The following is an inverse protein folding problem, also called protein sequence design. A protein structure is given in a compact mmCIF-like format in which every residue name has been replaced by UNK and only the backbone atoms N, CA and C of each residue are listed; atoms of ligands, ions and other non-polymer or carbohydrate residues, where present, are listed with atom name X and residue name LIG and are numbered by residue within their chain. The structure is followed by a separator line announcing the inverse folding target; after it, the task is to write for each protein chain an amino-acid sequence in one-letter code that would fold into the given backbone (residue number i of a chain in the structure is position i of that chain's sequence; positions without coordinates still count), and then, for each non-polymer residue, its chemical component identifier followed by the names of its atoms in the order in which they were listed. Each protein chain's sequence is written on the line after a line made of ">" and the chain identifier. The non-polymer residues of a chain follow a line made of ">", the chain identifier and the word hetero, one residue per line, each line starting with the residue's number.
data_IF_730984053494
#
_entry.id   IF_730984053494
#
_cell.length_a   1.000
_cell.length_b   1.000
_cell.length_c   1.000
_cell.angle_alpha   90.00
_cell.angle_beta   90.00
_cell.angle_gamma   90.00
#
_symmetry.space_group_name_H-M   'P 1'
#
loop_
_entity.id
_entity.type
_entity.pdbx_description
1 polymer ?
#
# COMPACT_ATOMS: atom_id res chain seq x y z
N UNK A 1 9.60 22.22 -0.02
CA UNK A 1 9.78 21.30 0.97
C UNK A 1 10.45 22.01 2.20
N UNK A 2 10.21 20.98 2.96
CA UNK A 2 10.43 21.77 4.33
C UNK A 2 9.89 21.69 5.54
N UNK A 3 8.98 20.47 5.35
CA UNK A 3 8.17 19.85 7.04
C UNK A 3 6.51 21.22 6.94
N UNK A 4 6.41 22.11 5.77
CA UNK A 4 5.35 22.98 5.37
C UNK A 4 4.32 21.71 4.57
N UNK A 5 2.77 21.81 5.18
CA UNK A 5 2.03 20.95 4.19
C UNK A 5 1.61 21.09 2.91
N UNK A 6 1.89 20.05 1.69
CA UNK A 6 1.66 20.30 0.16
C UNK A 6 0.33 20.20 -0.11
N UNK A 7 0.06 19.54 0.79
CA UNK A 7 -1.79 19.39 0.37
C UNK A 7 -2.92 19.98 1.79
N UNK A 8 -4.03 19.96 1.46
CA UNK A 8 -4.83 20.44 2.59
C UNK A 8 -5.06 19.46 3.51
N UNK A 9 -5.17 19.99 4.97
CA UNK A 9 -5.60 19.16 5.86
C UNK A 9 -6.94 18.16 5.72
N UNK A 10 -6.62 17.21 6.01
CA UNK A 10 -7.69 16.05 5.48
C UNK A 10 -7.72 15.54 3.98
N UNK A 11 -6.82 16.02 3.26
CA UNK A 11 -7.22 15.58 2.02
C UNK A 11 -6.59 14.07 1.57
N UNK A 12 -5.46 13.62 2.51
CA UNK A 12 -5.03 12.41 1.76
C UNK A 12 -5.94 11.26 2.68
N UNK A 13 -6.92 11.49 4.11
CA UNK A 13 -7.94 10.40 4.52
C UNK A 13 -9.04 10.68 3.42
N UNK A 14 -9.78 11.85 2.53
CA UNK A 14 -10.94 11.84 1.54
C UNK A 14 -9.92 10.49 0.50
N UNK A 15 -8.95 10.98 -0.07
CA UNK A 15 -8.53 10.73 -0.98
C UNK A 15 -8.06 9.16 -0.95
N UNK A 16 -7.93 8.70 -0.14
CA UNK A 16 -7.36 7.12 0.66
C UNK A 16 -8.82 6.66 1.04
N UNK A 17 -10.29 7.13 1.31
CA UNK A 17 -11.35 6.62 1.14
C UNK A 17 -11.60 5.83 0.18
N UNK A 18 -12.71 4.80 0.07
CA UNK A 18 -13.13 4.03 -0.93
C UNK A 18 -14.82 4.86 -1.24
N UNK A 19 -14.67 5.67 -2.50
CA UNK A 19 -15.74 6.76 -3.11
C UNK A 19 -16.32 5.95 -4.28
N UNK A 20 -15.74 5.27 -5.02
CA UNK A 20 -16.48 4.41 -5.81
C UNK A 20 -15.75 2.61 -5.61
N UNK A 21 -16.81 1.60 -6.07
CA UNK A 21 -16.68 0.27 -5.61
C UNK A 21 -15.67 0.25 -7.33
N UNK A 22 -15.04 -1.13 -7.23
CA UNK A 22 -14.74 -1.48 -8.47
C UNK A 22 -14.90 -2.66 -8.70
N UNK A 23 -15.61 -2.94 -8.30
CA UNK A 23 -16.47 -4.51 -8.72
C UNK A 23 -15.69 -5.62 -7.55
N UNK A 24 -14.70 -5.36 -7.22
CA UNK A 24 -13.99 -6.28 -6.50
C UNK A 24 -13.98 -5.90 -4.87
N UNK A 25 -14.50 -6.82 -4.16
CA UNK A 25 -14.86 -6.74 -2.84
C UNK A 25 -13.49 -6.29 -1.92
N UNK A 26 -13.93 -5.43 -0.50
CA UNK A 26 -12.19 -4.93 -0.08
C UNK A 26 -11.49 -4.45 -1.05
N UNK A 27 -12.11 -3.78 -1.98
CA UNK A 27 -11.35 -2.79 -2.89
C UNK A 27 -12.02 -1.67 -3.18
N UNK A 28 -11.54 -0.24 -3.48
CA UNK A 28 -12.29 0.47 -3.90
C UNK A 28 -11.13 1.49 -4.70
N UNK A 29 -11.60 2.86 -5.36
CA UNK A 29 -11.10 3.69 -5.57
C UNK A 29 -11.38 5.29 -4.87
N UNK A 30 -10.32 5.95 -4.80
CA UNK A 30 -10.52 7.58 -4.14
C UNK A 30 -10.13 8.54 -4.88
N UNK A 31 -10.42 9.22 -4.96
CA UNK A 31 -9.64 10.82 -6.02
C UNK A 31 -8.89 9.95 -7.25
N UNK A 32 -7.13 9.50 -7.11
CA UNK A 32 -6.64 9.02 -7.82
C UNK A 32 -5.85 7.59 -7.11
N UNK A 33 -6.66 6.81 -6.07
CA UNK A 33 -5.97 5.97 -5.13
C UNK A 33 -6.78 4.78 -5.35
N UNK A 34 -6.56 3.50 -5.44
CA UNK A 34 -6.86 2.34 -5.72
C UNK A 34 -6.74 1.89 -3.68
N UNK A 35 -7.96 1.60 -3.26
CA UNK A 35 -8.09 1.58 -1.95
C UNK A 35 -8.17 0.47 -1.47
N UNK A 36 -7.86 -0.04 -0.25
CA UNK A 36 -8.53 -1.27 0.18
C UNK A 36 -9.32 -1.31 1.91
N UNK A 37 -10.02 -1.73 2.13
CA UNK A 37 -10.62 -1.95 3.23
C UNK A 37 -9.97 -2.13 4.94
N UNK A 38 -8.50 -2.82 4.66
CA UNK A 38 -7.91 -3.02 5.73
C UNK A 38 -7.04 -1.34 6.17
N UNK A 39 -7.46 -0.42 5.31
CA UNK A 39 -6.93 0.84 5.17
C UNK A 39 -5.28 1.37 4.34
N UNK A 40 -5.05 0.51 4.36
CA UNK A 40 -4.17 0.24 2.93
C UNK A 40 -4.21 1.04 1.82
N UNK A 41 -3.37 1.60 0.62
CA UNK A 41 -3.78 2.25 -0.06
C UNK A 41 -2.72 1.89 -1.23
N UNK A 42 -2.89 2.20 -3.06
CA UNK A 42 -1.97 1.81 -3.86
C UNK A 42 -1.88 2.94 -4.94
N UNK A 43 -1.00 3.84 -5.24
CA UNK A 43 -1.06 4.42 -6.84
C UNK A 43 -0.29 3.17 -7.80
N UNK A 44 -0.48 2.89 -9.15
CA UNK A 44 -0.77 1.80 -9.76
C UNK A 44 -0.15 2.44 -10.99
N UNK A 45 0.83 2.26 -11.79
CA UNK A 45 1.03 2.62 -13.11
C UNK A 45 1.03 1.29 -14.09
N UNK A 46 1.31 1.57 -14.97
CA UNK A 46 1.36 0.26 -16.40
C UNK A 46 2.99 -0.35 -15.71
N UNK A 47 2.80 -1.62 -16.60
CA UNK A 47 4.48 -2.34 -16.67
C UNK A 47 5.19 -2.57 -15.06
N UNK A 48 4.86 -2.09 -13.93
CA UNK A 48 4.61 -2.75 -12.41
C UNK A 48 4.82 -1.23 -12.11
N UNK A 49 4.64 0.12 -12.06
CA UNK A 49 4.87 0.93 -11.17
C UNK A 49 3.98 1.31 -9.91
N UNK A 50 4.72 1.30 -9.22
CA UNK A 50 3.28 1.12 -7.38
C UNK A 50 3.84 1.82 -6.56
N UNK A 51 3.01 2.62 -6.14
CA UNK A 51 3.58 2.95 -4.43
C UNK A 51 2.40 2.45 -3.43
N UNK A 52 2.91 1.59 -2.37
CA UNK A 52 2.24 1.24 -1.86
C UNK A 52 2.06 1.64 -0.24
N UNK A 53 0.95 1.77 0.68
CA UNK A 53 0.87 2.63 1.87
C UNK A 53 0.12 2.22 3.02
N UNK A 54 0.55 1.54 3.61
CA UNK A 54 -0.01 0.97 5.18
C UNK A 54 0.15 1.78 6.32
N UNK A 55 -0.42 3.07 6.74
CA UNK A 55 -1.09 3.30 7.84
C UNK A 55 -0.71 2.69 9.14
N UNK A 56 -1.33 1.51 8.87
CA UNK A 56 -1.39 0.84 10.61
C UNK A 56 -0.20 0.34 10.78
N UNK A 57 0.94 0.24 9.58
CA UNK A 57 2.10 -0.55 9.71
C UNK A 57 3.44 0.73 9.93
N UNK A 58 2.79 1.93 9.10
CA UNK A 58 3.95 3.11 8.95
C UNK A 58 4.84 2.62 7.86
N UNK A 59 4.12 1.87 6.53
CA UNK A 59 4.82 1.00 5.76
C UNK A 59 4.62 2.04 4.71
N UNK A 60 5.60 1.98 3.71
CA UNK A 60 5.70 2.73 2.08
C UNK A 60 6.49 1.60 1.21
N UNK A 61 6.10 1.45 0.51
CA UNK A 61 6.67 0.55 -0.82
C UNK A 61 6.44 1.14 -1.71
N UNK A 62 7.51 1.73 -2.45
CA UNK A 62 7.92 2.34 -3.58
C UNK A 62 8.31 0.70 -4.80
N UNK A 63 8.14 1.06 -5.25
CA UNK A 63 8.27 -0.19 -6.80
C UNK A 63 7.97 0.13 -8.05
N UNK A 64 9.67 -0.31 -9.01
CA UNK A 64 9.28 0.41 -9.89
C UNK A 64 9.60 -0.90 -11.07
N UNK A 65 9.41 -1.19 -12.37
CA UNK A 65 9.00 -2.04 -12.50
C UNK A 65 9.09 -1.70 -14.29
N UNK A 66 9.57 -3.35 -15.59
CA UNK A 66 9.71 -3.16 -16.49
C UNK A 66 8.76 -4.81 -16.64
N UNK A 67 7.11 -5.08 -16.61
CA UNK A 67 6.96 -6.62 -16.97
C UNK A 67 7.36 -6.56 -18.42
N UNK A 68 7.40 -8.09 -18.25
CA UNK A 68 7.22 -8.04 -19.82
C UNK A 68 6.21 -9.06 -20.22
N UNK A 69 4.79 -8.85 -19.10
CA UNK A 69 3.67 -9.46 -19.79
C UNK A 69 2.46 -8.54 -20.02
N UNK A 70 3.15 -7.66 -20.63
CA UNK A 70 2.62 -6.29 -21.05
C UNK A 70 1.78 -5.21 -20.21
N UNK A 71 1.16 -4.17 -20.34
CA UNK A 71 1.00 -3.04 -19.68
C UNK A 71 0.05 -3.58 -18.40
N UNK A 72 -0.59 -4.34 -18.31
CA UNK A 72 -1.61 -5.29 -17.41
C UNK A 72 -1.64 -6.26 -17.12
N UNK A 73 0.41 -6.69 -16.87
CA UNK A 73 0.13 -8.39 -16.93
C UNK A 73 -0.34 -8.80 -15.41
N UNK A 74 -1.49 -9.80 -15.75
CA UNK A 74 -2.19 -10.00 -14.71
C UNK A 74 -1.25 -11.29 -13.96
N UNK A 75 -0.74 -12.31 -14.16
CA UNK A 75 0.59 -12.68 -13.47
C UNK A 75 1.77 -12.20 -12.30
N UNK A 76 2.21 -10.80 -13.07
CA UNK A 76 3.06 -9.74 -11.88
C UNK A 76 2.30 -8.79 -11.86
N UNK A 77 1.18 -8.91 -12.12
CA UNK A 77 -0.02 -8.10 -10.47
C UNK A 77 -0.36 -9.16 -9.33
N UNK A 78 -0.63 -9.93 -9.56
CA UNK A 78 -1.11 -11.08 -8.49
C UNK A 78 0.16 -11.32 -7.58
N UNK A 79 1.32 -11.39 -8.15
CA UNK A 79 3.08 -11.51 -7.25
C UNK A 79 3.17 -10.30 -6.92
N UNK A 80 2.32 -8.81 -7.30
CA UNK A 80 2.53 -7.87 -6.60
C UNK A 80 1.60 -7.83 -5.49
N UNK A 81 0.64 -8.24 -5.35
CA UNK A 81 -0.24 -8.23 -4.46
C UNK A 81 0.84 -9.06 -3.13
N UNK A 82 0.79 -9.91 -3.69
CA UNK A 82 1.22 -11.58 -2.74
C UNK A 82 2.74 -10.79 -2.06
N UNK A 83 3.33 -10.12 -2.64
CA UNK A 83 4.74 -9.23 -2.22
C UNK A 83 4.05 -8.19 -1.01
N UNK A 84 3.17 -7.37 -1.09
CA UNK A 84 2.68 -6.82 -0.03
C UNK A 84 2.23 -7.58 0.98
N UNK A 85 1.74 -8.17 0.69
CA UNK A 85 1.15 -9.46 2.05
C UNK A 85 2.72 -9.93 2.80
N UNK A 86 3.69 -10.10 2.11
CA UNK A 86 4.69 -11.01 2.78
C UNK A 86 5.34 -9.97 3.37
N UNK A 87 5.18 -8.31 2.63
CA UNK A 87 6.46 -7.08 3.63
C UNK A 87 5.11 -6.98 5.03
N UNK A 88 4.02 -6.88 4.54
CA UNK A 88 3.04 -6.01 6.08
C UNK A 88 3.61 -7.69 7.32
N UNK A 89 3.34 -9.31 6.51
CA UNK A 89 3.80 -10.02 7.52
C UNK A 89 4.86 -9.98 8.47
N UNK A 90 6.21 -9.90 7.69
CA UNK A 90 7.72 -9.27 7.74
C UNK A 90 7.54 -7.77 8.66
N UNK A 91 6.81 -6.81 8.65
CA UNK A 91 6.84 -5.94 9.80
C UNK A 91 6.17 -6.51 10.96
N UNK A 92 5.01 -7.07 10.93
CA UNK A 92 4.52 -7.94 11.98
C UNK A 92 4.73 -8.53 12.80
N UNK A 93 5.84 -9.46 12.22
CA UNK A 93 6.40 -10.43 13.02
C UNK A 93 7.99 -9.56 13.75
N UNK A 94 8.24 -8.62 13.25
CA UNK A 94 9.63 -8.07 13.57
C UNK A 94 9.02 -7.51 14.89
N UNK A 95 8.07 -6.64 14.60
CA UNK A 95 7.12 -5.66 16.13
C UNK A 95 6.92 -6.82 16.88
N UNK A 96 6.86 -8.02 16.52
CA UNK A 96 6.38 -9.15 17.99
C UNK A 96 8.01 -9.74 18.21
N UNK A 97 8.78 -10.11 17.85
CA UNK A 97 9.88 -10.02 18.43
C UNK A 97 10.69 -9.04 18.96
N UNK A 98 10.65 -7.55 18.78
CA UNK A 98 10.80 -6.35 19.37
C UNK A 98 10.47 -6.52 20.72
N UNK A 99 9.08 -6.93 20.50
CA UNK A 99 8.48 -7.09 21.98
C UNK A 99 8.65 -7.84 23.06
N UNK A 100 9.32 -8.88 22.55
CA UNK A 100 9.72 -10.46 23.21
C UNK A 100 10.80 -10.26 24.00
N UNK A 101 11.82 -9.63 23.35
CA UNK A 101 12.83 -9.14 24.15
C UNK A 101 13.52 -7.66 24.96
N UNK A 102 11.94 -7.42 25.23
CA UNK A 102 12.08 -6.33 26.22
C UNK A 102 12.04 -6.69 27.78
N UNK A 103 11.73 -7.64 27.97
CA UNK A 103 11.38 -8.93 29.28
C UNK A 103 12.28 -9.59 29.83
N UNK A 104 13.73 -8.93 29.69
CA UNK A 104 14.73 -9.33 30.25
C UNK A 104 16.28 -8.80 30.58
N UNK A 105 15.75 -7.55 31.51
CA UNK A 105 17.18 -7.06 31.91
C UNK A 105 16.60 -6.32 33.36
#
# INVERSE_FOLDING_TARGET
>A
MGGKPIVPEGWLEQATTSRTPIGQSGRGYGYQWWTYDTGAFTARGIFGQGIFIDPKRKLVIASNGDWGGGARDPSASAAREAFYLAVQKAVDDEGAAGAGGGAGK
#
